data_IF_873302594697
#
_entry.id   IF_873302594697
#
_cell.length_a   1.000
_cell.length_b   1.000
_cell.length_c   1.000
_cell.angle_alpha   90.00
_cell.angle_beta   90.00
_cell.angle_gamma   90.00
#
_symmetry.space_group_name_H-M   'P 1'
#
loop_
_entity.id
_entity.type
_entity.pdbx_description
1 polymer ?
#
# COMPACT_ATOMS: atom_id res chain seq x y z
N UNK A 1 -34.62 2.52 20.33
CA UNK A 1 -34.00 1.12 19.93
C UNK A 1 -32.71 1.64 18.59
N UNK A 2 -32.69 2.72 18.21
CA UNK A 2 -31.80 3.53 16.63
C UNK A 2 -30.19 3.64 17.66
N UNK A 3 -30.30 3.74 19.00
CA UNK A 3 -28.86 3.81 19.38
C UNK A 3 -28.28 2.72 19.93
N UNK A 4 -28.79 1.20 20.00
CA UNK A 4 -28.47 0.04 20.37
C UNK A 4 -28.01 0.09 18.66
N UNK A 5 -28.70 0.05 17.83
CA UNK A 5 -28.33 -0.90 16.80
C UNK A 5 -27.28 0.22 15.86
N UNK A 6 -26.56 1.24 16.48
CA UNK A 6 -25.51 2.01 15.97
C UNK A 6 -23.92 1.61 16.58
N UNK A 7 -24.61 1.32 17.78
CA UNK A 7 -23.24 0.69 18.31
C UNK A 7 -23.12 -0.68 17.97
N UNK A 8 -23.77 -1.40 17.83
CA UNK A 8 -23.71 -2.74 17.09
C UNK A 8 -23.10 -2.89 15.87
N UNK A 9 -23.32 -1.59 15.02
CA UNK A 9 -22.37 -1.56 13.51
C UNK A 9 -21.10 -0.98 14.03
N UNK A 10 -21.34 -0.13 14.90
CA UNK A 10 -19.59 -0.32 15.19
C UNK A 10 -18.96 -0.78 15.81
N UNK A 11 -19.36 -1.70 16.69
CA UNK A 11 -18.29 -2.89 17.56
C UNK A 11 -18.59 -3.96 16.39
N UNK A 12 -18.99 -4.02 14.83
CA UNK A 12 -19.02 -5.18 13.79
C UNK A 12 -18.15 -5.20 12.95
N UNK A 13 -18.31 -3.10 12.89
CA UNK A 13 -17.33 -2.48 11.84
C UNK A 13 -15.77 -2.68 12.66
N UNK A 14 -15.71 -2.22 13.55
CA UNK A 14 -14.46 -2.40 14.89
C UNK A 14 -13.71 -3.80 15.01
N UNK A 15 -14.57 -4.88 14.98
CA UNK A 15 -14.04 -6.58 15.26
C UNK A 15 -13.92 -6.79 14.11
N UNK A 16 -14.58 -6.52 12.43
CA UNK A 16 -14.16 -6.86 11.39
C UNK A 16 -13.33 -5.83 11.03
N UNK A 17 -12.42 -4.83 11.04
CA UNK A 17 -11.19 -4.23 10.76
C UNK A 17 -10.04 -5.12 11.70
N UNK A 18 -10.12 -5.19 12.43
CA UNK A 18 -9.44 -6.00 13.41
C UNK A 18 -9.32 -7.51 12.91
N UNK A 19 -10.00 -7.99 13.17
CA UNK A 19 -9.68 -9.32 11.93
C UNK A 19 -9.29 -9.30 10.70
N UNK A 20 -9.23 -8.23 9.59
CA UNK A 20 -9.19 -7.86 8.28
C UNK A 20 -7.32 -7.33 8.76
N UNK A 21 -6.94 -6.98 9.85
CA UNK A 21 -5.68 -6.29 10.27
C UNK A 21 -4.92 -7.51 10.37
N UNK A 22 -5.63 -8.31 11.14
CA UNK A 22 -4.93 -9.54 11.59
C UNK A 22 -4.54 -10.65 10.37
N UNK A 23 -5.92 -10.57 9.20
CA UNK A 23 -5.62 -11.12 7.86
C UNK A 23 -4.87 -10.72 7.23
N UNK A 24 -4.53 -9.49 7.21
CA UNK A 24 -3.27 -8.64 6.63
C UNK A 24 -1.76 -8.90 7.41
N UNK A 25 -1.47 -8.69 8.35
CA UNK A 25 -0.08 -9.24 9.03
C UNK A 25 0.39 -10.29 8.97
N UNK A 26 -1.02 -11.46 9.08
CA UNK A 26 -0.77 -13.14 9.15
C UNK A 26 0.50 -13.53 7.50
N UNK A 27 -0.02 -13.16 6.57
CA UNK A 27 0.65 -13.21 5.51
C UNK A 27 1.76 -12.59 4.92
N UNK A 28 1.74 -10.91 5.69
CA UNK A 28 2.30 -10.14 5.70
C UNK A 28 4.15 -10.67 6.02
N UNK A 29 3.69 -11.46 7.06
CA UNK A 29 4.86 -12.06 8.79
C UNK A 29 5.21 -13.07 7.60
N UNK A 30 4.66 -13.97 7.25
CA UNK A 30 4.58 -15.07 6.12
C UNK A 30 5.64 -14.93 4.89
N UNK A 31 5.35 -13.55 4.09
CA UNK A 31 6.14 -13.31 2.77
C UNK A 31 7.76 -12.62 3.26
N UNK A 32 7.66 -12.22 4.95
CA UNK A 32 9.04 -12.04 5.49
C UNK A 32 10.03 -12.72 5.70
N UNK A 33 8.93 -13.70 6.43
CA UNK A 33 9.79 -14.89 7.30
C UNK A 33 10.32 -15.68 5.61
N UNK A 34 9.95 -16.00 4.73
CA UNK A 34 10.16 -16.33 3.70
C UNK A 34 11.79 -15.69 3.12
N UNK A 35 11.33 -14.24 2.78
CA UNK A 35 12.53 -13.64 2.32
C UNK A 35 13.44 -14.08 2.97
N UNK A 36 13.54 -13.98 4.44
CA UNK A 36 14.37 -13.93 5.05
C UNK A 36 15.31 -15.67 5.08
N UNK A 37 14.52 -16.67 5.03
CA UNK A 37 14.71 -17.70 4.92
C UNK A 37 15.86 -17.74 3.40
N UNK A 38 15.10 -17.60 2.26
CA UNK A 38 15.92 -17.67 0.85
C UNK A 38 16.84 -16.92 1.23
N UNK A 39 17.28 -16.16 1.89
CA UNK A 39 18.83 -14.90 1.47
C UNK A 39 19.97 -16.41 2.56
N UNK A 40 19.06 -16.70 3.25
CA UNK A 40 20.24 -17.45 4.29
C UNK A 40 20.80 -18.90 3.74
N UNK A 41 19.62 -19.56 3.05
CA UNK A 41 20.11 -20.85 2.32
C UNK A 41 20.70 -20.61 1.23
N UNK A 42 20.97 -19.84 0.06
CA UNK A 42 21.02 -19.48 -0.93
C UNK A 42 22.11 -18.67 -1.34
N UNK A 43 22.43 -17.63 -0.52
CA UNK A 43 23.31 -16.27 -1.29
C UNK A 43 23.40 -15.90 -2.32
N UNK A 44 22.00 -16.13 -2.89
CA UNK A 44 21.61 -15.16 -4.03
C UNK A 44 21.25 -13.40 -4.06
N UNK A 45 21.85 -13.01 -4.18
CA UNK A 45 22.21 -11.45 -3.84
C UNK A 45 20.94 -10.75 -4.73
N UNK A 46 19.63 -11.27 -5.25
CA UNK A 46 18.93 -11.00 -5.93
C UNK A 46 17.31 -10.65 -5.39
N UNK A 47 17.40 -9.63 -5.15
CA UNK A 47 16.18 -9.19 -4.35
C UNK A 47 14.84 -8.50 -5.28
N UNK A 48 15.72 -8.42 -6.34
CA UNK A 48 14.57 -7.83 -7.50
C UNK A 48 14.01 -8.92 -7.76
N UNK A 49 14.10 -10.38 -7.88
CA UNK A 49 13.25 -11.21 -8.70
C UNK A 49 12.19 -11.42 -7.39
N UNK A 50 12.22 -11.42 -6.29
CA UNK A 50 11.80 -12.06 -5.19
C UNK A 50 10.43 -10.96 -5.12
N UNK A 51 10.35 -9.38 -5.59
CA UNK A 51 9.71 -9.00 -5.37
C UNK A 51 8.86 -8.98 -6.62
N UNK A 52 9.18 -9.38 -7.45
CA UNK A 52 8.53 -9.62 -8.53
C UNK A 52 7.58 -11.14 -8.71
N UNK A 53 8.27 -11.57 -8.18
CA UNK A 53 7.25 -12.87 -7.62
C UNK A 53 5.93 -11.98 -6.51
N UNK A 54 6.57 -11.92 -5.57
CA UNK A 54 5.44 -11.53 -4.98
C UNK A 54 4.16 -10.85 -5.46
N UNK A 55 4.92 -9.17 -6.37
CA UNK A 55 3.63 -8.74 -7.05
C UNK A 55 2.82 -9.72 -8.10
N UNK A 56 3.84 -10.76 -8.45
CA UNK A 56 2.84 -11.43 -9.65
C UNK A 56 2.11 -12.41 -8.81
N UNK A 57 2.09 -13.15 -7.60
CA UNK A 57 1.40 -13.84 -6.83
C UNK A 57 0.28 -12.65 -6.67
N UNK A 58 0.36 -11.63 -5.74
CA UNK A 58 -0.78 -10.86 -6.01
C UNK A 58 -1.67 -10.38 -6.94
N UNK A 59 -0.69 -10.64 -8.08
CA UNK A 59 -1.94 -10.23 -9.28
C UNK A 59 -2.57 -11.67 -9.28
N UNK A 60 -2.09 -12.65 -9.20
CA UNK A 60 -2.74 -14.20 -10.03
C UNK A 60 -3.71 -14.17 -8.94
N UNK A 61 -3.73 -13.63 -7.39
CA UNK A 61 -4.35 -13.69 -6.59
C UNK A 61 -5.80 -12.94 -6.77
N UNK A 62 -5.63 -11.80 -7.17
CA UNK A 62 -6.48 -11.11 -7.73
C UNK A 62 -7.09 -11.22 -8.98
N UNK A 63 -6.78 -11.41 -9.72
CA UNK A 63 -7.30 -12.09 -11.39
C UNK A 63 -7.96 -13.02 -10.59
N UNK A 64 -7.52 -14.58 -9.68
CA UNK A 64 -8.35 -15.43 -9.50
C UNK A 64 -9.74 -15.02 -8.73
N UNK A 65 -9.19 -14.25 -7.07
CA UNK A 65 -10.35 -13.59 -6.75
C UNK A 65 -11.63 -13.28 -7.76
N UNK A 66 -10.75 -12.62 -8.81
CA UNK A 66 -11.98 -11.80 -9.90
C UNK A 66 -12.99 -12.64 -10.62
N UNK A 67 -12.04 -13.96 -10.76
CA UNK A 67 -13.00 -15.06 -11.51
C UNK A 67 -13.80 -15.61 -11.07
N UNK A 68 -13.74 -15.81 -9.66
CA UNK A 68 -14.13 -16.94 -8.87
C UNK A 68 -15.49 -16.10 -8.21
N UNK A 69 -15.20 -14.49 -7.78
CA UNK A 69 -16.31 -13.66 -7.83
C UNK A 69 -17.10 -13.44 -9.37
N UNK A 70 -16.77 -13.72 -10.24
CA UNK A 70 -17.85 -13.38 -11.48
C UNK A 70 -18.45 -14.86 -11.67
N UNK A 71 -17.74 -16.07 -11.27
CA UNK A 71 -18.75 -17.41 -11.98
C UNK A 71 -19.38 -17.96 -10.38
N UNK A 72 -19.04 -17.33 -9.12
CA UNK A 72 -20.39 -16.88 -8.12
C UNK A 72 -20.64 -15.89 -8.31
N UNK A 73 -22.21 -15.91 -8.93
CA UNK A 73 -23.50 -14.35 -8.77
C UNK A 73 -23.60 -14.06 -7.11
N UNK A 74 -22.27 -13.83 -7.00
CA UNK A 74 -22.32 -13.23 -5.21
C UNK A 74 -21.93 -11.65 -5.40
N UNK A 75 -23.46 -10.70 -5.53
CA UNK A 75 -23.37 -9.16 -5.58
C UNK A 75 -22.15 -8.38 -5.16
N UNK A 76 -21.73 -8.91 -4.17
CA UNK A 76 -20.53 -8.46 -3.22
C UNK A 76 -19.20 -7.54 -3.83
N UNK A 77 -18.97 -8.26 -4.73
CA UNK A 77 -17.89 -7.04 -5.40
C UNK A 77 -18.18 -6.21 -6.78
N UNK A 78 -18.60 -5.11 -6.41
CA UNK A 78 -19.01 -4.13 -7.54
C UNK A 78 -17.61 -4.20 -8.82
N UNK A 79 -17.86 -5.27 -9.94
CA UNK A 79 -16.95 -5.61 -10.76
C UNK A 79 -17.34 -4.34 -11.72
N UNK A 80 -16.63 -2.81 -11.29
CA UNK A 80 -16.59 -1.63 -12.11
C UNK A 80 -16.71 -1.74 -13.84
N UNK A 81 -17.25 -1.72 -14.19
CA UNK A 81 -17.06 -2.35 -15.83
C UNK A 81 -15.58 -1.43 -16.19
N UNK A 82 -14.67 -1.55 -16.83
CA UNK A 82 -13.67 -1.33 -17.18
C UNK A 82 -13.99 -0.20 -18.13
N UNK A 83 -14.28 1.26 -18.08
CA UNK A 83 -14.68 1.76 -19.45
C UNK A 83 -13.19 2.34 -20.03
N UNK A 84 -12.90 2.47 -20.93
CA UNK A 84 -11.75 2.92 -21.95
C UNK A 84 -11.21 4.35 -20.95
N UNK A 85 -11.77 5.23 -20.30
CA UNK A 85 -11.57 6.17 -20.42
C UNK A 85 -11.18 5.74 -18.59
N UNK A 86 -11.09 5.08 -17.51
CA UNK A 86 -10.96 4.75 -16.74
C UNK A 86 -9.15 4.14 -16.79
N UNK A 87 -9.17 3.09 -17.82
CA UNK A 87 -8.08 2.57 -18.28
C UNK A 87 -6.94 3.81 -18.46
N UNK A 88 -6.96 4.93 -19.32
CA UNK A 88 -6.35 5.80 -19.36
C UNK A 88 -5.52 6.71 -18.53
N UNK A 89 -6.63 6.94 -17.14
CA UNK A 89 -6.09 7.52 -16.28
C UNK A 89 -5.63 6.60 -15.03
N UNK A 90 -5.75 4.99 -15.10
CA UNK A 90 -4.72 4.47 -14.26
C UNK A 90 -3.45 3.93 -15.04
N UNK A 91 -3.35 4.05 -16.59
CA UNK A 91 -1.77 3.80 -17.60
C UNK A 91 -1.28 5.00 -16.74
N UNK A 92 -0.86 6.25 -16.59
CA UNK A 92 0.01 6.59 -16.06
C UNK A 92 0.45 6.82 -14.38
N UNK A 93 -0.61 6.50 -13.71
CA UNK A 93 -0.44 6.06 -12.18
C UNK A 93 0.17 4.69 -12.35
N UNK A 94 0.02 3.46 -12.70
CA UNK A 94 0.38 2.34 -12.82
C UNK A 94 1.97 2.45 -13.16
N UNK A 95 2.34 3.38 -14.49
CA UNK A 95 3.37 3.71 -14.47
C UNK A 95 4.36 4.28 -13.46
N UNK A 96 3.86 5.20 -13.20
CA UNK A 96 4.80 6.03 -12.64
C UNK A 96 4.86 5.41 -10.97
N UNK A 97 3.79 4.52 -10.12
CA UNK A 97 3.86 3.60 -9.53
C UNK A 97 5.36 2.42 -9.75
N UNK A 98 4.85 1.70 -10.74
CA UNK A 98 6.22 0.92 -11.06
C UNK A 98 7.06 1.65 -10.98
N UNK A 99 7.32 2.36 -11.98
CA UNK A 99 8.56 3.67 -11.51
C UNK A 99 9.59 3.27 -10.41
N UNK A 100 8.33 3.79 -9.79
CA UNK A 100 8.71 4.61 -8.41
C UNK A 100 9.52 3.22 -7.35
N UNK A 101 8.27 1.81 -7.42
CA UNK A 101 8.92 0.70 -7.01
C UNK A 101 9.99 0.16 -7.71
N UNK A 102 10.77 0.00 -8.81
CA UNK A 102 11.43 -0.26 -9.56
C UNK A 102 12.96 0.59 -9.06
N UNK A 103 12.54 1.97 -9.30
CA UNK A 103 13.33 2.82 -8.92
C UNK A 103 14.31 2.64 -7.11
N UNK A 104 13.28 2.37 -6.56
CA UNK A 104 13.69 1.76 -5.20
C UNK A 104 14.63 0.57 -4.78
N UNK A 105 14.24 -0.57 -5.56
CA UNK A 105 14.75 -1.76 -5.46
C UNK A 105 15.98 -1.39 -6.67
N UNK A 106 16.24 -0.69 -7.55
CA UNK A 106 17.60 -0.28 -8.52
C UNK A 106 18.72 0.04 -7.20
N UNK A 107 17.81 1.40 -6.20
CA UNK A 107 18.78 1.74 -5.51
C UNK A 107 19.33 1.41 -4.30
N UNK A 108 18.20 0.03 -3.87
CA UNK A 108 19.07 -1.06 -3.18
C UNK A 108 20.44 -1.67 -3.52
N UNK A 109 20.28 -1.94 -5.09
CA UNK A 109 21.49 -2.67 -5.58
C UNK A 109 22.55 -1.50 -5.49
N UNK A 110 22.23 -0.24 -5.90
CA UNK A 110 23.50 1.25 -6.59
C UNK A 110 23.96 1.55 -5.31
N UNK A 111 22.95 1.78 -4.32
CA UNK A 111 22.96 2.83 -2.80
C UNK A 111 23.21 1.99 -1.77
N UNK A 112 24.04 2.46 -0.95
CA UNK A 112 23.61 2.33 0.62
C UNK A 112 22.31 2.14 1.24
N UNK A 113 21.60 1.18 1.92
CA UNK A 113 20.63 1.11 2.44
C UNK A 113 20.19 1.98 3.63
N UNK A 114 21.04 3.35 4.09
CA UNK A 114 20.90 4.30 4.68
C UNK A 114 19.97 5.14 3.72
N UNK A 115 20.42 5.63 2.88
CA UNK A 115 20.05 6.40 1.40
C UNK A 115 18.29 5.79 1.15
N UNK A 116 18.06 4.89 0.88
CA UNK A 116 17.21 4.23 0.45
C UNK A 116 16.04 4.53 1.63
N UNK A 117 16.27 4.09 3.43
CA UNK A 117 15.71 4.79 4.05
C UNK A 117 14.99 6.12 4.57
N UNK A 118 16.26 7.03 4.28
CA UNK A 118 16.10 8.53 4.22
C UNK A 118 15.53 9.11 2.72
N UNK A 119 14.84 8.26 2.19
CA UNK A 119 13.64 8.56 0.92
C UNK A 119 12.76 8.28 1.09
N UNK A 120 12.79 7.03 1.79
CA UNK A 120 11.56 6.65 2.02
C UNK A 120 10.65 7.21 3.28
N UNK A 121 11.95 7.86 3.95
CA UNK A 121 10.93 8.43 5.30
C UNK A 121 10.54 9.81 4.97
N UNK A 122 11.55 10.55 3.66
CA UNK A 122 11.09 11.86 3.22
C UNK A 122 10.02 11.94 2.03
N UNK A 123 9.14 10.95 1.79
CA UNK A 123 8.19 10.99 0.92
C UNK A 123 6.90 11.91 1.81
N UNK A 124 5.92 11.37 2.60
CA UNK A 124 5.12 12.30 3.37
C UNK A 124 5.51 13.69 3.52
N UNK A 125 6.50 14.14 3.84
CA UNK A 125 7.32 15.65 3.85
C UNK A 125 7.19 16.54 2.47
N UNK A 126 7.76 15.68 1.47
CA UNK A 126 7.21 16.11 0.34
C UNK A 126 6.10 16.46 -0.10
N UNK A 127 5.67 15.36 -0.21
CA UNK A 127 3.43 15.13 -0.49
C UNK A 127 3.02 16.60 0.37
N UNK A 128 3.82 16.90 1.47
CA UNK A 128 3.23 17.93 2.11
C UNK A 128 3.51 18.90 1.98
N UNK A 129 5.09 19.46 1.73
CA UNK A 129 4.78 20.53 0.91
C UNK A 129 4.36 21.10 -0.36
N UNK A 130 4.08 20.10 -1.28
CA UNK A 130 3.19 20.42 -2.33
C UNK A 130 1.79 20.46 -2.09
N UNK A 131 1.24 19.96 -1.02
CA UNK A 131 -0.05 20.35 -0.52
C UNK A 131 -0.35 21.95 0.12
N UNK A 132 0.96 22.34 0.64
CA UNK A 132 1.16 23.34 1.35
C UNK A 132 1.20 24.78 0.22
N UNK A 133 2.02 24.37 -0.84
CA UNK A 133 2.01 25.06 -2.41
C UNK A 133 1.05 25.21 -3.11
N UNK A 134 0.58 24.31 -3.24
CA UNK A 134 -0.95 24.26 -4.37
C UNK A 134 -2.12 24.70 -3.35
N UNK A 135 -1.52 25.51 -2.10
CA UNK A 135 -3.30 26.29 -1.12
C UNK A 135 -4.43 25.43 -1.52
N UNK A 136 -4.49 23.82 -1.11
CA UNK A 136 -5.22 23.21 -1.50
C UNK A 136 -6.20 22.78 -0.43
N UNK A 137 -5.79 23.60 0.82
CA UNK A 137 -6.57 23.18 2.27
C UNK A 137 -6.45 24.87 2.46
N UNK A 138 -7.62 24.80 3.83
CA UNK A 138 -7.79 26.21 4.25
C UNK A 138 -6.57 26.07 5.38
N UNK A 139 -6.28 27.27 5.89
CA UNK A 139 -4.55 27.25 6.61
C UNK A 139 -5.57 27.67 8.08
N UNK A 140 -5.32 26.04 8.86
CA UNK A 140 -5.58 26.16 10.25
C UNK A 140 -4.46 25.52 10.87
N UNK A 141 -4.16 26.37 11.96
CA UNK A 141 -2.84 25.58 12.73
C UNK A 141 -2.77 24.84 13.36
N UNK A 142 -3.75 24.01 13.68
CA UNK A 142 -3.96 22.67 14.17
C UNK A 142 -3.63 21.87 12.84
N UNK A 143 -3.59 22.22 11.88
CA UNK A 143 -3.02 21.32 10.70
C UNK A 143 -1.43 21.18 10.70
N UNK A 144 -1.00 22.83 10.61
CA UNK A 144 0.69 22.27 10.26
C UNK A 144 1.09 22.20 11.75
N UNK A 145 0.50 21.98 13.12
CA UNK A 145 1.14 21.43 14.01
C UNK A 145 1.19 20.32 14.24
N UNK A 146 0.19 19.51 13.88
CA UNK A 146 -0.02 17.95 13.37
C UNK A 146 1.16 17.34 12.31
N UNK A 147 1.01 17.97 11.28
CA UNK A 147 2.04 18.14 10.18
C UNK A 147 3.94 18.61 10.75
N UNK A 148 4.46 19.17 11.37
CA UNK A 148 5.08 19.96 12.21
C UNK A 148 5.65 18.60 12.94
N UNK A 149 4.52 17.69 14.09
CA UNK A 149 5.05 16.72 14.58
C UNK A 149 5.61 15.14 13.46
N UNK A 150 4.78 14.84 12.40
CA UNK A 150 4.96 14.44 11.56
C UNK A 150 6.40 14.51 11.10
N UNK A 151 7.12 15.48 10.55
CA UNK A 151 7.83 15.62 10.22
C UNK A 151 9.17 15.49 11.39
N UNK A 152 8.95 15.96 12.15
CA UNK A 152 10.01 16.19 13.43
C UNK A 152 9.82 14.39 14.01
N UNK A 153 9.19 13.50 13.66
CA UNK A 153 9.27 12.31 14.19
C UNK A 153 9.87 11.42 13.16
N UNK A 154 10.04 12.10 12.25
CA UNK A 154 10.50 10.98 10.70
C UNK A 154 12.03 11.49 10.23
N UNK A 155 12.25 12.93 10.89
CA UNK A 155 14.20 13.42 10.45
C UNK A 155 14.91 13.31 11.24
#
# INVERSE_FOLDING_TARGET
>A
MEFIQKQLDLWKKNRLAVFLAIAYVFPSIGITLYNKWLISVHHYKFPVTMIIFSFLFNFILSGTIRLIGSLTASSWIPVHKLQRSQLCTLLPIGVLSGLEIGSSVAALLTLSVSFHTMISSSKPACILLFAVLLKLQPCKLWLVAVISMVVGGVL
#
